data_IF_694310667780
#
_entry.id   IF_694310667780
#
_cell.length_a   1.000
_cell.length_b   1.000
_cell.length_c   1.000
_cell.angle_alpha   90.00
_cell.angle_beta   90.00
_cell.angle_gamma   90.00
#
_symmetry.space_group_name_H-M   'P 1'
#
loop_
_entity.id
_entity.type
_entity.pdbx_description
1 polymer ?
#
# COMPACT_ATOMS: atom_id res chain seq x y z
N UNK A 1 -22.01 39.00 -18.78
CA UNK A 1 -21.96 38.26 -17.41
C UNK A 1 -20.81 37.66 -17.41
N UNK A 2 -19.68 38.16 -16.98
CA UNK A 2 -18.20 37.53 -16.68
C UNK A 2 -18.70 36.17 -15.77
N UNK A 3 -18.15 35.10 -16.02
CA UNK A 3 -18.03 34.46 -15.21
C UNK A 3 -16.84 34.38 -14.62
N UNK A 4 -17.55 34.58 -13.03
CA UNK A 4 -17.04 34.32 -11.71
C UNK A 4 -15.85 33.27 -11.57
N UNK A 5 -14.75 33.58 -12.16
CA UNK A 5 -13.67 31.68 -11.95
C UNK A 5 -13.38 31.94 -10.77
N UNK A 6 -14.15 31.15 -9.45
CA UNK A 6 -13.91 31.06 -8.51
C UNK A 6 -12.36 30.33 -8.23
N UNK A 7 -11.82 31.71 -7.60
CA UNK A 7 -10.06 31.20 -7.30
C UNK A 7 -10.09 30.18 -6.47
N UNK A 8 -9.84 29.15 -6.74
CA UNK A 8 -9.54 28.06 -5.58
C UNK A 8 -8.21 28.34 -4.69
N UNK A 9 -8.14 28.81 -3.87
CA UNK A 9 -6.82 29.51 -3.14
C UNK A 9 -5.89 28.57 -3.42
N UNK A 10 -4.49 28.76 -3.57
CA UNK A 10 -3.81 27.70 -3.70
C UNK A 10 -3.77 26.83 -2.79
N UNK A 11 -3.12 25.51 -2.49
CA UNK A 11 -3.06 24.03 -1.37
C UNK A 11 -1.60 24.89 -0.53
N UNK A 12 -1.82 24.88 1.17
CA UNK A 12 -0.65 25.04 1.62
C UNK A 12 0.47 24.06 1.30
N UNK A 13 0.50 23.52 0.72
CA UNK A 13 1.05 22.59 0.35
C UNK A 13 0.77 21.79 -1.18
N UNK A 14 1.26 21.51 -2.04
CA UNK A 14 1.31 21.14 -3.50
C UNK A 14 2.01 19.44 -3.53
N UNK A 15 0.95 18.65 -3.96
CA UNK A 15 0.96 17.12 -4.09
C UNK A 15 2.59 16.75 -3.96
N UNK A 16 3.76 17.51 -5.16
CA UNK A 16 4.72 17.00 -4.82
C UNK A 16 5.84 16.99 -3.63
N UNK A 17 5.03 18.02 -2.65
CA UNK A 17 5.61 18.60 -1.71
C UNK A 17 5.01 17.26 -0.27
N UNK A 18 3.90 17.03 -0.78
CA UNK A 18 3.61 15.85 0.38
C UNK A 18 4.02 14.54 -0.08
N UNK A 19 4.43 14.14 -1.01
CA UNK A 19 5.79 13.22 -1.44
C UNK A 19 6.92 13.24 -1.05
N UNK A 20 7.23 14.44 -1.34
CA UNK A 20 8.97 14.34 -0.69
C UNK A 20 9.16 14.51 0.18
N UNK A 21 8.05 15.53 1.50
CA UNK A 21 7.67 15.13 2.88
C UNK A 21 7.86 13.52 3.49
N UNK A 22 7.00 12.45 2.55
CA UNK A 22 6.64 11.38 2.85
C UNK A 22 7.74 10.50 2.73
N UNK A 23 8.97 10.75 1.48
CA UNK A 23 10.15 10.40 1.13
C UNK A 23 11.42 10.31 2.32
N UNK A 24 11.53 12.13 2.26
CA UNK A 24 12.30 12.18 3.76
C UNK A 24 12.23 11.31 4.84
N UNK A 25 11.17 11.60 5.17
CA UNK A 25 10.21 11.32 6.75
C UNK A 25 10.59 9.84 6.50
N UNK A 26 10.06 8.69 5.92
CA UNK A 26 10.52 7.23 5.19
C UNK A 26 11.90 6.97 6.22
N UNK A 27 12.59 7.69 4.96
CA UNK A 27 14.21 7.86 5.23
C UNK A 27 14.87 8.11 6.57
N UNK A 28 14.24 9.20 7.26
CA UNK A 28 14.77 9.36 8.28
C UNK A 28 14.50 8.32 9.65
N UNK A 29 12.89 7.96 9.54
CA UNK A 29 12.48 7.00 10.37
C UNK A 29 13.32 5.47 10.30
N UNK A 30 13.48 5.38 8.95
CA UNK A 30 14.24 3.89 8.95
C UNK A 30 15.77 3.91 9.13
N UNK A 31 16.67 5.36 9.04
CA UNK A 31 17.42 5.20 9.65
C UNK A 31 17.45 5.41 11.20
N UNK A 32 16.64 6.13 11.80
CA UNK A 32 16.47 6.10 12.89
C UNK A 32 16.32 4.60 13.25
N UNK A 33 15.15 3.76 13.09
CA UNK A 33 15.00 3.08 14.05
C UNK A 33 16.42 1.74 13.85
N UNK A 34 17.03 1.75 12.31
CA UNK A 34 18.06 0.82 12.52
C UNK A 34 19.82 1.59 12.93
N UNK A 35 19.74 2.91 13.63
CA UNK A 35 20.75 3.27 14.10
C UNK A 35 20.80 3.59 15.43
N UNK A 36 19.86 3.58 16.29
CA UNK A 36 19.34 3.77 17.77
C UNK A 36 18.72 2.49 18.39
N UNK A 37 19.09 2.14 19.41
CA UNK A 37 18.44 1.20 20.85
C UNK A 37 17.01 1.85 20.85
N UNK A 38 15.52 1.77 20.31
CA UNK A 38 14.78 2.12 20.88
C UNK A 38 13.86 1.49 21.89
N UNK A 39 13.27 1.73 22.74
CA UNK A 39 12.04 1.21 23.33
C UNK A 39 10.68 0.91 22.67
N UNK A 40 10.15 -0.24 23.17
CA UNK A 40 8.90 -0.43 22.43
C UNK A 40 7.92 0.34 22.46
N UNK A 41 7.99 1.88 22.82
CA UNK A 41 7.03 3.04 22.68
C UNK A 41 7.15 3.84 22.14
N UNK A 42 8.79 3.62 21.70
CA UNK A 42 9.36 4.72 20.53
C UNK A 42 9.50 3.80 19.24
N UNK A 43 9.42 2.22 19.34
CA UNK A 43 8.98 1.33 17.83
C UNK A 43 7.90 1.93 17.79
N UNK A 44 6.75 1.86 18.42
CA UNK A 44 5.45 1.85 18.08
C UNK A 44 5.01 3.22 18.09
N UNK A 45 5.25 4.40 18.42
CA UNK A 45 5.23 5.60 17.87
C UNK A 45 5.60 6.24 16.32
N UNK A 46 7.09 5.47 15.81
CA UNK A 46 7.43 5.34 14.13
C UNK A 46 6.61 4.35 13.33
N UNK A 47 5.80 2.80 14.32
CA UNK A 47 4.88 2.36 13.44
C UNK A 47 3.67 3.24 12.82
N UNK A 48 2.73 4.19 14.66
CA UNK A 48 1.98 5.30 13.81
C UNK A 48 2.41 6.26 13.36
N UNK A 49 3.68 6.70 12.85
CA UNK A 49 4.04 7.56 11.77
C UNK A 49 3.86 7.13 10.26
N UNK A 50 4.44 5.54 10.49
CA UNK A 50 4.10 5.15 9.36
C UNK A 50 3.07 4.77 8.94
N UNK A 51 1.82 4.42 9.45
CA UNK A 51 0.65 4.28 9.05
C UNK A 51 -0.24 5.72 8.88
N UNK A 52 0.40 7.04 9.21
CA UNK A 52 0.28 8.42 8.47
C UNK A 52 0.81 8.93 7.46
N UNK A 53 2.26 7.83 7.38
CA UNK A 53 2.46 8.56 5.75
C UNK A 53 1.89 7.83 4.58
N UNK A 54 0.97 6.44 4.51
CA UNK A 54 0.24 5.86 4.29
C UNK A 54 -1.10 6.52 3.66
N UNK A 55 -1.67 7.01 5.16
CA UNK A 55 -2.66 7.93 5.12
C UNK A 55 -2.48 9.43 4.20
N UNK A 56 -1.16 10.16 4.31
CA UNK A 56 -1.16 11.07 3.65
C UNK A 56 -0.71 10.77 2.18
N UNK A 57 -0.07 9.90 2.09
CA UNK A 57 -0.65 8.91 0.17
C UNK A 57 -2.23 9.20 -0.36
N UNK A 58 -2.66 8.87 0.09
CA UNK A 58 -3.96 9.24 -0.29
C UNK A 58 -4.43 10.65 -0.64
N UNK A 59 -4.16 11.14 0.39
CA UNK A 59 -4.30 12.59 0.21
C UNK A 59 -3.61 13.71 -0.83
N UNK A 60 -2.68 13.36 -1.33
CA UNK A 60 -2.05 14.05 -2.00
C UNK A 60 -3.10 13.81 -3.81
N UNK A 61 -3.43 12.72 -3.56
CA UNK A 61 -4.26 12.49 -5.10
C UNK A 61 -5.50 12.86 -5.19
N UNK A 62 -5.89 13.46 -3.92
CA UNK A 62 -7.39 14.31 -3.54
C UNK A 62 -6.94 15.81 -3.91
N UNK A 63 -5.82 16.25 -3.14
CA UNK A 63 -5.27 17.18 -3.61
C UNK A 63 -4.57 18.11 -5.34
N UNK A 64 -4.45 17.02 -5.77
CA UNK A 64 -3.61 17.13 -7.24
C UNK A 64 -4.83 16.88 -7.81
N UNK A 65 -5.95 15.72 -7.54
CA UNK A 65 -7.37 16.72 -8.46
C UNK A 65 -7.93 17.67 -8.23
N UNK A 66 -8.06 17.89 -7.07
CA UNK A 66 -9.24 19.09 -6.84
C UNK A 66 -8.72 20.48 -7.35
N UNK A 67 -7.00 20.46 -7.52
CA UNK A 67 -6.40 22.00 -7.41
C UNK A 67 -6.01 21.76 -9.15
N UNK A 68 -5.98 20.62 -9.68
CA UNK A 68 -5.63 20.49 -11.15
C UNK A 68 -4.70 20.76 -10.88
N UNK A 69 -3.35 20.00 -10.30
CA UNK A 69 -2.39 19.94 -10.56
C UNK A 69 -1.29 18.80 -10.42
N UNK A 70 -2.15 18.50 -11.38
CA UNK A 70 -1.58 16.84 -12.05
C UNK A 70 0.02 16.78 -12.71
N UNK A 71 1.15 16.46 -12.58
CA UNK A 71 1.98 16.60 -13.20
C UNK A 71 2.39 15.20 -13.44
N UNK A 72 3.29 14.63 -14.73
CA UNK A 72 3.81 13.50 -15.21
C UNK A 72 4.91 13.31 -14.36
N UNK A 73 6.29 14.49 -13.85
CA UNK A 73 7.02 13.87 -12.90
C UNK A 73 6.73 13.58 -11.66
N UNK A 74 5.81 14.06 -11.16
CA UNK A 74 4.78 14.16 -10.08
C UNK A 74 4.65 12.49 -9.67
N UNK A 75 3.62 11.99 -10.39
CA UNK A 75 3.03 10.98 -10.32
C UNK A 75 4.02 9.91 -10.63
N UNK A 76 5.01 9.87 -11.59
CA UNK A 76 6.18 8.98 -11.17
C UNK A 76 7.22 8.98 -10.03
N UNK A 77 7.35 10.35 -9.61
CA UNK A 77 8.30 10.10 -8.08
C UNK A 77 7.09 9.43 -6.82
N UNK A 78 5.72 9.87 -7.17
CA UNK A 78 4.99 9.44 -5.66
C UNK A 78 4.88 7.83 -6.12
N UNK A 79 4.92 7.16 -7.39
CA UNK A 79 4.94 5.76 -7.39
C UNK A 79 6.06 5.34 -6.91
N UNK A 80 7.35 6.06 -7.19
CA UNK A 80 8.46 5.48 -6.82
C UNK A 80 8.61 5.50 -5.17
N UNK A 81 8.55 6.62 -4.57
CA UNK A 81 8.30 6.88 -3.25
C UNK A 81 7.41 5.90 -2.19
N UNK A 82 6.51 5.42 -3.07
CA UNK A 82 5.30 4.39 -2.31
C UNK A 82 5.98 2.93 -2.60
N UNK A 83 6.92 2.71 -3.31
CA UNK A 83 7.53 1.44 -3.19
C UNK A 83 8.58 1.36 -2.62
N UNK A 84 9.47 2.76 -2.03
CA UNK A 84 10.80 2.49 -1.16
C UNK A 84 9.70 2.70 0.34
N UNK A 85 8.79 3.01 0.43
CA UNK A 85 8.31 3.29 1.57
C UNK A 85 7.77 1.85 2.33
N UNK A 86 7.27 1.07 1.53
CA UNK A 86 6.55 -0.03 1.12
C UNK A 86 8.06 -1.04 2.23
N UNK A 87 9.06 -0.96 1.13
CA UNK A 87 10.28 -1.90 1.51
C UNK A 87 11.06 -1.36 2.40
N UNK A 88 10.96 -0.29 3.28
CA UNK A 88 11.65 0.48 4.04
C UNK A 88 11.22 -0.25 5.55
N UNK A 89 9.97 0.53 5.26
CA UNK A 89 8.73 -0.28 6.63
C UNK A 89 9.37 -2.04 6.24
N UNK A 90 9.42 -2.70 5.36
CA UNK A 90 9.24 -4.46 5.08
C UNK A 90 10.64 -5.06 5.77
N UNK A 91 11.99 -3.82 5.81
CA UNK A 91 13.50 -4.30 5.82
C UNK A 91 13.50 -3.75 7.47
N UNK A 92 12.71 -2.88 8.21
CA UNK A 92 12.42 -2.65 9.59
C UNK A 92 12.00 -4.14 10.59
N UNK A 93 11.23 -4.26 9.74
CA UNK A 93 10.18 -5.19 10.45
C UNK A 93 10.52 -7.12 9.61
N UNK A 94 11.80 -7.03 9.02
CA UNK A 94 12.29 -8.25 8.67
C UNK A 94 14.02 -7.88 9.89
N UNK A 95 14.17 -6.70 10.25
CA UNK A 95 15.52 -6.61 11.38
C UNK A 95 14.96 -6.76 12.64
N UNK A 96 13.62 -6.90 12.58
CA UNK A 96 13.21 -7.41 14.00
C UNK A 96 12.41 -8.81 13.97
N UNK A 97 13.13 -9.67 12.66
CA UNK A 97 12.75 -11.14 13.02
C UNK A 97 10.90 -11.52 12.45
N UNK A 98 10.31 -10.71 12.07
CA UNK A 98 8.84 -10.55 11.78
C UNK A 98 8.43 -11.03 10.46
N UNK A 99 8.75 -10.04 9.80
CA UNK A 99 8.82 -10.53 8.47
C UNK A 99 9.80 -11.09 7.68
N UNK A 100 10.03 -12.69 6.81
CA UNK A 100 10.96 -13.07 6.51
C UNK A 100 11.01 -12.72 5.21
N UNK A 101 12.27 -13.10 4.71
CA UNK A 101 13.06 -12.56 3.73
C UNK A 101 12.46 -13.26 2.62
N UNK A 102 11.53 -14.28 2.66
CA UNK A 102 11.14 -14.39 1.34
C UNK A 102 9.99 -14.22 0.99
N UNK A 103 9.10 -13.13 1.93
CA UNK A 103 8.30 -12.72 1.98
C UNK A 103 8.12 -11.15 0.96
N UNK A 104 9.37 -10.63 1.27
CA UNK A 104 9.93 -9.35 1.01
C UNK A 104 10.09 -9.68 -0.67
N UNK A 105 11.14 -10.72 -0.61
CA UNK A 105 11.87 -11.03 -2.42
C UNK A 105 10.13 -11.46 -2.97
N UNK A 106 9.65 -12.03 -2.37
CA UNK A 106 8.19 -12.48 -3.27
C UNK A 106 7.43 -11.06 -4.02
N UNK A 107 7.45 -10.21 -2.98
CA UNK A 107 7.05 -8.73 -2.79
C UNK A 107 7.56 -8.08 -4.13
N UNK A 108 9.11 -8.09 -3.89
CA UNK A 108 10.20 -6.97 -4.83
C UNK A 108 9.80 -7.59 -6.67
N UNK A 109 10.35 -9.09 -6.71
CA UNK A 109 9.91 -9.57 -7.62
C UNK A 109 8.57 -9.27 -8.76
N UNK A 110 7.39 -9.24 -7.69
CA UNK A 110 6.02 -8.47 -7.98
C UNK A 110 6.07 -7.44 -8.54
N UNK A 111 6.90 -6.47 -7.59
CA UNK A 111 6.60 -4.83 -8.39
C UNK A 111 7.67 -4.70 -10.00
N UNK A 112 8.76 -5.02 -9.36
CA UNK A 112 9.64 -5.04 -10.86
C UNK A 112 9.11 -5.62 -12.12
N UNK A 113 8.25 -7.10 -11.96
CA UNK A 113 7.85 -7.55 -13.13
C UNK A 113 6.39 -6.63 -13.60
N UNK A 114 5.36 -5.88 -12.59
CA UNK A 114 5.02 -4.99 -12.90
C UNK A 114 5.39 -3.79 -13.78
N UNK A 115 6.70 -3.10 -13.22
CA UNK A 115 7.00 -1.86 -13.99
C UNK A 115 7.62 -2.01 -15.00
N UNK A 116 8.29 -3.55 -15.42
CA UNK A 116 8.63 -3.93 -16.71
C UNK A 116 7.48 -3.97 -17.97
N UNK A 117 6.55 -4.85 -17.44
CA UNK A 117 5.33 -4.73 -18.14
C UNK A 117 4.70 -3.48 -18.63
N UNK A 118 4.27 -2.57 -17.83
CA UNK A 118 3.91 -1.81 -17.74
C UNK A 118 4.98 -1.01 -19.01
N UNK A 119 6.03 -0.66 -18.66
CA UNK A 119 7.19 -0.25 -19.68
C UNK A 119 6.71 -0.67 -21.14
N UNK A 120 7.01 -1.91 -21.15
CA UNK A 120 6.97 -2.45 -22.16
C UNK A 120 5.76 -2.49 -23.25
N UNK A 121 4.52 -2.17 -22.68
CA UNK A 121 3.34 -1.55 -22.94
C UNK A 121 3.05 0.16 -23.61
N UNK A 122 3.82 0.63 -22.95
CA UNK A 122 3.56 1.83 -23.19
C UNK A 122 4.43 2.06 -23.88
N UNK A 123 5.58 1.82 -24.60
CA UNK A 123 6.16 1.56 -25.98
C UNK A 123 5.62 1.35 -26.98
N UNK A 124 4.37 0.22 -27.00
CA UNK A 124 3.61 0.09 -27.90
C UNK A 124 2.44 0.81 -27.75
N UNK A 125 2.57 1.91 -27.46
CA UNK A 125 1.19 2.90 -27.41
C UNK A 125 -0.15 2.98 -26.55
N UNK A 126 0.23 1.33 -26.15
CA UNK A 126 -0.81 0.39 -24.97
C UNK A 126 -0.84 1.85 -23.32
N UNK A 127 -1.98 2.93 -23.12
CA UNK A 127 -1.71 3.14 -21.77
C UNK A 127 -2.61 2.31 -21.05
N UNK A 128 -1.62 1.61 -19.77
CA UNK A 128 -2.57 0.99 -19.36
C UNK A 128 -3.21 1.65 -17.65
N UNK A 129 -4.96 1.82 -17.74
CA UNK A 129 -5.09 2.34 -16.74
C UNK A 129 -4.85 1.71 -15.49
N UNK A 130 -5.14 2.26 -14.26
CA UNK A 130 -5.62 1.81 -13.04
C UNK A 130 -6.17 0.94 -12.71
N UNK A 131 -6.10 -0.58 -12.32
CA UNK A 131 -6.74 -1.47 -12.08
C UNK A 131 -8.13 -1.19 -10.61
N UNK A 132 -9.11 -1.29 -10.16
CA UNK A 132 -10.15 -1.09 -9.40
C UNK A 132 -9.04 -2.04 -8.41
N UNK A 133 -8.65 -3.34 -8.31
CA UNK A 133 -8.14 -3.65 -7.42
C UNK A 133 -6.76 -3.61 -7.12
N UNK A 134 -6.10 -2.32 -7.19
CA UNK A 134 -4.22 -2.18 -7.11
C UNK A 134 -5.26 -1.04 -6.10
N UNK A 135 -6.40 -0.41 -5.92
CA UNK A 135 -6.96 0.85 -4.64
C UNK A 135 -7.15 -0.18 -3.81
N UNK A 136 -7.56 -1.45 -3.46
CA UNK A 136 -7.80 -2.04 -2.52
C UNK A 136 -6.67 -2.78 -1.86
N UNK A 137 -5.83 -3.22 -2.81
CA UNK A 137 -4.41 -3.66 -2.61
C UNK A 137 -3.92 -2.80 -1.69
N UNK A 138 -3.56 -1.53 -1.94
CA UNK A 138 -2.45 -0.84 -1.31
C UNK A 138 -3.26 -0.31 -0.31
N UNK A 139 -4.18 -0.32 0.27
CA UNK A 139 -4.92 -0.29 1.59
C UNK A 139 -4.86 -1.55 2.75
N UNK A 140 -5.11 -2.65 2.02
CA UNK A 140 -4.60 -4.06 2.06
C UNK A 140 -3.37 -4.40 3.18
N UNK A 141 -2.46 -3.29 2.68
CA UNK A 141 -1.07 -4.03 2.64
C UNK A 141 -0.63 -2.20 3.70
N UNK A 142 -0.82 -1.21 3.30
CA UNK A 142 0.12 -0.01 4.09
C UNK A 142 -0.14 0.06 5.55
N UNK A 143 -1.52 0.15 5.95
CA UNK A 143 -1.92 0.61 6.93
C UNK A 143 -1.51 -0.71 7.96
N UNK A 144 -2.12 -1.84 7.90
CA UNK A 144 -1.52 -3.48 8.21
C UNK A 144 -0.57 -3.72 8.68
N UNK A 145 0.75 -3.37 7.82
CA UNK A 145 1.97 -3.71 8.18
C UNK A 145 2.45 -2.25 8.71
N UNK A 146 2.46 -1.40 8.57
CA UNK A 146 2.68 -0.03 9.63
C UNK A 146 2.39 -0.49 11.07
N UNK A 147 1.38 -1.44 11.87
CA UNK A 147 0.84 -1.66 12.97
C UNK A 147 1.67 -3.00 13.39
N UNK A 148 2.07 -3.83 11.86
CA UNK A 148 2.66 -5.40 12.43
C UNK A 148 3.63 -5.69 13.50
N UNK A 149 4.31 -4.46 13.61
CA UNK A 149 5.33 -4.78 14.77
C UNK A 149 4.50 -4.79 16.42
N UNK A 150 3.67 -3.51 16.22
CA UNK A 150 2.82 -3.66 17.30
C UNK A 150 2.05 -4.78 17.86
N UNK A 151 1.02 -5.54 16.65
CA UNK A 151 0.51 -6.39 16.91
C UNK A 151 1.33 -7.87 17.20
N UNK A 152 2.55 -7.81 16.44
CA UNK A 152 3.27 -9.38 16.92
C UNK A 152 3.97 -9.47 18.14
N UNK A 153 4.29 -7.84 18.69
CA UNK A 153 5.31 -8.16 19.44
C UNK A 153 4.88 -7.31 21.49
N UNK A 154 3.42 -6.85 21.03
CA UNK A 154 2.72 -6.59 21.86
C UNK A 154 2.17 -7.50 22.68
N UNK A 155 1.67 -6.82 23.81
CA UNK A 155 0.69 -7.34 24.79
C UNK A 155 -0.63 -7.73 24.19
N UNK A 156 -1.67 -8.41 24.88
CA UNK A 156 -2.93 -8.84 24.36
C UNK A 156 -3.49 -7.20 24.32
N UNK A 157 -3.68 -6.75 24.89
CA UNK A 157 -4.54 -5.07 24.90
C UNK A 157 -4.02 -4.57 24.24
N UNK A 158 -2.38 -4.60 23.36
CA UNK A 158 -2.79 -3.70 22.68
C UNK A 158 -2.86 -4.70 20.87
N UNK A 159 -2.22 -5.84 21.07
CA UNK A 159 -2.44 -6.91 19.70
C UNK A 159 -4.41 -6.47 19.39
N UNK A 160 -5.01 -6.65 20.17
CA UNK A 160 -6.49 -6.00 20.20
C UNK A 160 -6.93 -4.53 19.58
N UNK A 161 -6.04 -3.93 20.53
CA UNK A 161 -6.38 -2.58 20.02
C UNK A 161 -5.92 -1.58 18.29
N UNK A 162 -4.81 -2.29 18.16
CA UNK A 162 -4.12 -2.15 17.00
C UNK A 162 -5.39 -2.65 15.95
N UNK A 163 -5.27 -4.02 15.98
CA UNK A 163 -6.48 -4.49 14.77
C UNK A 163 -7.76 -3.82 15.05
N UNK A 164 -8.41 -3.23 16.31
CA UNK A 164 -9.28 -2.91 15.94
C UNK A 164 -9.28 -1.37 14.94
N UNK A 165 -8.26 -0.73 15.74
CA UNK A 165 -7.29 0.27 14.42
C UNK A 165 -8.12 0.14 13.18
N UNK A 166 -7.45 -0.67 12.62
CA UNK A 166 -7.11 -1.32 11.02
C UNK A 166 -8.55 -1.33 10.84
N UNK A 167 -9.48 -1.66 11.81
CA UNK A 167 -10.97 -2.23 11.00
C UNK A 167 -11.91 -1.37 11.23
N UNK A 168 -11.47 -0.13 11.85
CA UNK A 168 -12.27 0.97 12.33
C UNK A 168 -11.71 2.08 10.74
N UNK A 169 -10.48 2.13 10.46
CA UNK A 169 -9.82 2.43 9.38
C UNK A 169 -10.55 1.96 8.41
N UNK A 170 -10.95 0.75 7.77
CA UNK A 170 -11.30 0.41 6.90
C UNK A 170 -13.10 0.50 6.77
N UNK A 171 -13.59 0.58 7.72
CA UNK A 171 -15.11 1.11 7.80
C UNK A 171 -15.43 2.35 7.86
N UNK A 172 -14.47 2.98 7.87
CA UNK A 172 -14.44 4.91 7.56
C UNK A 172 -14.38 5.32 6.66
N UNK A 173 -12.90 4.50 5.70
CA UNK A 173 -12.05 5.18 4.61
C UNK A 173 -13.00 5.06 3.32
N UNK A 174 -14.67 5.37 3.27
CA UNK A 174 -15.39 5.65 2.30
C UNK A 174 -15.90 6.89 2.60
N UNK A 175 -15.69 7.41 3.92
CA UNK A 175 -16.20 8.84 4.60
C UNK A 175 -14.57 9.76 3.62
N UNK A 176 -13.86 9.18 3.58
CA UNK A 176 -13.03 10.28 3.76
C UNK A 176 -12.21 9.96 1.76
N UNK A 177 -12.90 8.66 1.18
CA UNK A 177 -12.20 8.67 -0.10
C UNK A 177 -12.97 8.14 -1.19
N UNK A 178 -12.88 8.52 -2.43
CA UNK A 178 -13.80 8.48 -3.33
C UNK A 178 -13.66 6.35 -3.91
N UNK A 179 -14.19 5.36 -2.43
CA UNK A 179 -13.99 3.99 -3.12
C UNK A 179 -15.59 3.44 -3.56
N UNK A 180 -15.43 2.62 -4.43
CA UNK A 180 -16.90 2.07 -4.68
C UNK A 180 -17.17 0.99 -4.10
N UNK A 181 -17.96 1.02 -3.83
CA UNK A 181 -19.29 -0.28 -2.95
C UNK A 181 -18.68 -1.53 -3.04
N UNK A 182 -18.44 -2.10 -4.00
CA UNK A 182 -17.09 -2.99 -3.94
C UNK A 182 -16.38 -3.49 -3.80
N UNK A 183 -15.33 -2.37 -4.21
CA UNK A 183 -14.08 -2.14 -3.15
C UNK A 183 -14.35 -2.24 -1.48
N UNK A 184 -15.00 -1.15 -0.93
CA UNK A 184 -15.16 -0.74 0.33
C UNK A 184 -15.57 -2.62 0.77
N UNK A 185 -16.33 -2.57 0.50
CA UNK A 185 -16.98 -4.74 1.02
C UNK A 185 -16.05 -5.72 0.73
N UNK A 186 -14.85 -5.75 -0.18
CA UNK A 186 -13.64 -6.70 -0.46
C UNK A 186 -12.61 -6.23 0.62
N UNK A 187 -12.68 -4.74 1.09
CA UNK A 187 -11.84 -4.76 1.90
C UNK A 187 -11.89 -5.04 3.71
N UNK A 188 -13.31 -4.84 3.99
CA UNK A 188 -14.29 -4.99 5.39
C UNK A 188 -13.98 -6.81 5.64
N UNK A 189 -14.62 -7.45 4.06
CA UNK A 189 -14.38 -8.98 4.47
C UNK A 189 -13.04 -9.40 4.49
N UNK A 190 -12.04 -8.83 3.55
CA UNK A 190 -10.80 -9.60 3.84
C UNK A 190 -9.83 -9.21 5.29
N UNK A 191 -10.37 -8.05 5.89
CA UNK A 191 -9.80 -7.96 7.24
C UNK A 191 -11.00 -8.49 8.25
N UNK A 192 -12.07 -8.73 8.00
CA UNK A 192 -12.90 -9.45 8.64
C UNK A 192 -12.95 -10.84 9.13
N UNK A 193 -12.28 -11.48 7.73
CA UNK A 193 -11.97 -13.11 7.68
C UNK A 193 -11.13 -13.62 8.54
N UNK A 194 -10.06 -12.82 8.91
CA UNK A 194 -8.79 -13.49 9.87
C UNK A 194 -9.74 -13.57 11.53
N UNK A 195 -10.38 -12.33 11.28
CA UNK A 195 -9.99 -12.09 12.81
C UNK A 195 -12.03 -13.21 13.44
N UNK A 196 -12.63 -13.04 12.96
CA UNK A 196 -13.47 -14.46 12.66
C UNK A 196 -13.19 -15.77 12.57
N UNK A 197 -11.86 -16.36 11.70
CA UNK A 197 -11.48 -17.78 11.71
C UNK A 197 -10.36 -17.87 13.41
N UNK A 198 -9.97 -17.11 13.49
CA UNK A 198 -8.96 -17.03 14.40
C UNK A 198 -9.77 -18.05 15.77
N UNK A 199 -11.38 -18.12 16.48
CA UNK A 199 -11.22 -19.01 17.51
C UNK A 199 -11.44 -20.30 16.65
N UNK A 200 -11.36 -20.79 15.79
CA UNK A 200 -11.03 -21.85 15.13
C UNK A 200 -9.66 -22.30 14.89
N UNK A 201 -8.74 -21.47 15.08
CA UNK A 201 -6.96 -22.07 14.97
C UNK A 201 -6.52 -22.62 16.37
N UNK A 202 -5.65 -23.43 16.23
CA UNK A 202 -4.92 -24.23 17.03
C UNK A 202 -4.64 -23.00 18.45
N UNK A 203 -5.28 -23.51 19.82
CA UNK A 203 -5.07 -23.07 20.84
C UNK A 203 -3.60 -22.46 20.59
N UNK A 204 -2.76 -23.30 20.25
CA UNK A 204 -0.48 -23.18 20.36
C UNK A 204 -0.63 -21.78 19.85
N UNK A 205 -1.44 -21.60 18.53
CA UNK A 205 -1.13 -19.76 17.48
C UNK A 205 -1.52 -18.84 18.42
N UNK A 206 -0.47 -18.36 18.52
CA UNK A 206 -1.11 -16.50 19.49
C UNK A 206 -1.89 -15.67 18.24
N UNK A 207 -2.39 -14.62 18.61
CA UNK A 207 -2.82 -13.63 17.96
C UNK A 207 -2.22 -12.98 17.14
N UNK A 208 -0.61 -12.54 17.68
CA UNK A 208 0.22 -12.24 16.98
C UNK A 208 0.76 -12.86 15.57
N UNK A 209 1.22 -14.03 15.55
CA UNK A 209 1.12 -15.19 14.41
C UNK A 209 0.51 -15.35 13.52
N UNK A 210 -0.88 -15.12 14.03
CA UNK A 210 -2.06 -15.62 13.30
C UNK A 210 -2.37 -14.65 12.21
N UNK A 211 -1.92 -13.33 12.95
CA UNK A 211 -2.53 -12.31 12.40
C UNK A 211 -1.05 -11.77 11.47
N UNK A 212 0.00 -11.99 11.83
CA UNK A 212 1.12 -12.27 10.69
C UNK A 212 0.92 -12.82 9.53
N UNK A 213 0.26 -14.08 9.63
CA UNK A 213 0.29 -15.41 8.50
C UNK A 213 -0.97 -14.64 7.56
N UNK A 214 -2.06 -14.24 8.65
CA UNK A 214 -3.13 -13.77 7.72
C UNK A 214 -2.65 -12.61 6.51
N UNK A 215 -2.03 -11.52 7.00
CA UNK A 215 -1.31 -10.36 6.65
C UNK A 215 -0.84 -10.59 5.42
N UNK A 216 0.26 -11.71 5.53
CA UNK A 216 1.01 -12.32 4.50
C UNK A 216 0.58 -12.48 3.62
N UNK A 217 -0.64 -13.50 3.71
CA UNK A 217 -0.77 -14.33 2.72
C UNK A 217 -2.66 -13.18 1.83
N UNK A 218 -3.25 -12.45 2.86
CA UNK A 218 -3.49 -11.44 2.11
C UNK A 218 -2.92 -10.47 1.13
N UNK A 219 -1.61 -9.73 1.44
CA UNK A 219 -0.64 -8.81 0.70
C UNK A 219 -0.13 -9.74 -0.68
N UNK A 220 0.16 -11.08 -0.54
CA UNK A 220 0.45 -12.11 -1.69
C UNK A 220 -0.23 -11.90 -2.64
N UNK A 221 -1.96 -12.30 -2.03
CA UNK A 221 -2.53 -12.91 -2.78
C UNK A 221 -3.15 -11.45 -3.80
N UNK A 222 -3.58 -10.48 -2.98
CA UNK A 222 -4.17 -9.00 -3.38
C UNK A 222 -2.65 -8.46 -4.71
N UNK A 223 -1.67 -8.61 -3.82
CA UNK A 223 -0.65 -7.77 -4.81
C UNK A 223 -0.25 -8.81 -6.53
N UNK A 224 -0.54 -10.15 -6.72
CA UNK A 224 -0.25 -10.99 -7.75
C UNK A 224 -1.60 -10.46 -8.34
N UNK A 225 -2.53 -10.69 -7.65
CA UNK A 225 -3.99 -10.43 -8.60
C UNK A 225 -3.97 -9.13 -9.01
N UNK A 226 -3.77 -8.24 -8.63
CA UNK A 226 -3.53 -6.99 -9.13
C UNK A 226 -2.47 -6.93 -10.19
N UNK A 227 -1.32 -7.76 -10.29
CA UNK A 227 -0.20 -7.96 -11.35
C UNK A 227 -0.94 -8.43 -12.36
N UNK A 228 -2.29 -9.72 -12.54
CA UNK A 228 -2.73 -10.56 -13.55
C UNK A 228 -2.90 -9.38 -14.14
N UNK A 229 -3.68 -8.85 -14.19
CA UNK A 229 -4.41 -7.48 -15.49
C UNK A 229 -3.09 -7.36 -16.14
N UNK A 230 -2.34 -6.81 -15.82
CA UNK A 230 -0.82 -7.11 -16.56
C UNK A 230 -0.49 -7.25 -17.51
N UNK A 231 0.11 -8.83 -16.92
CA UNK A 231 0.10 -9.77 -17.63
C UNK A 231 -0.72 -10.44 -18.52
N UNK A 232 -2.03 -10.42 -18.24
CA UNK A 232 -3.18 -10.81 -19.16
C UNK A 232 -2.65 -10.10 -20.58
N UNK A 233 -2.63 -8.89 -20.39
CA UNK A 233 -2.67 -7.64 -21.65
C UNK A 233 -1.24 -7.76 -22.38
N UNK A 234 -0.27 -8.36 -21.29
CA UNK A 234 1.37 -8.65 -22.28
C UNK A 234 1.14 -10.18 -23.06
N UNK A 235 0.02 -10.78 -22.65
CA UNK A 235 0.31 -11.85 -23.32
C UNK A 235 -1.11 -12.17 -24.57
N UNK A 236 -1.99 -11.45 -24.27
CA UNK A 236 -2.89 -11.02 -25.69
C UNK A 236 -2.24 -9.89 -26.76
N UNK A 237 -1.16 -9.14 -26.47
CA UNK A 237 -0.15 -8.67 -27.35
C UNK A 237 0.89 -9.19 -27.82
N UNK A 238 1.56 -9.95 -27.47
CA UNK A 238 2.61 -11.31 -28.10
C UNK A 238 2.22 -11.96 -29.01
N UNK A 239 0.53 -12.44 -28.68
CA UNK A 239 -0.13 -13.52 -29.78
C UNK A 239 -0.31 -12.43 -30.80
N UNK A 240 -0.90 -11.41 -30.62
CA UNK A 240 -1.23 -10.47 -32.08
C UNK A 240 0.05 -10.50 -32.68
N UNK A 241 1.17 -10.07 -32.34
CA UNK A 241 2.55 -9.95 -32.62
C UNK A 241 2.82 -11.02 -33.87
N UNK A 242 2.60 -12.68 -32.90
CA UNK A 242 3.18 -13.31 -33.95
C UNK A 242 2.32 -13.70 -35.37
N UNK A 243 1.18 -13.58 -35.17
CA UNK A 243 0.17 -14.05 -36.06
C UNK A 243 0.19 -12.79 -37.50
N UNK A 244 0.89 -11.81 -37.25
CA UNK A 244 1.40 -10.74 -38.32
C UNK A 244 3.05 -11.18 -39.07
N UNK A 245 3.24 -12.00 -38.59
CA UNK A 245 4.97 -12.59 -39.27
C UNK A 245 4.18 -13.69 -39.65
N UNK A 246 2.83 -14.64 -39.50
CA UNK A 246 2.93 -15.83 -40.13
C UNK A 246 2.28 -15.49 -41.54
N UNK A 247 2.23 -14.87 -42.19
CA UNK A 247 1.27 -14.08 -43.65
C UNK A 247 2.33 -13.18 -44.31
#
# INVERSE_FOLDING_TARGET
MSVEYNQVKAPLLTPNQITLLRFVLTIILFVIWQSFSLSFLQKTIICVIFAAIFILDNIDGIVARKYSLMSLSGHYFDAAVDVITYFLLAFILQSEGILPGFFIALMLIREVFVVYIKAYLAETGMHVSTSSIAVVKCELIGIPMAFLYIIFTGESASQYLFISLIFIYFLTLKLWYEITNKQHMILILTALLPVLIYPAVDESVSVGNWYLYSYMLIAIVFSYFSAFGYFRLFLLKNNTHQDNYEQ
#
